data_IF_833358519594
#
_entry.id   IF_833358519594
#
_cell.length_a   1.000
_cell.length_b   1.000
_cell.length_c   1.000
_cell.angle_alpha   90.00
_cell.angle_beta   90.00
_cell.angle_gamma   90.00
#
_symmetry.space_group_name_H-M   'P 1'
#
loop_
_entity.id
_entity.type
_entity.pdbx_description
1 polymer ?
#
# COMPACT_ATOMS: atom_id res chain seq x y z
N UNK A 1 4.51 -2.41 -20.57
CA UNK A 1 5.55 -1.62 -19.56
C UNK A 1 5.07 -2.20 -18.32
N UNK A 2 5.62 -2.51 -17.54
CA UNK A 2 5.21 -2.69 -15.97
C UNK A 2 5.80 -1.78 -14.77
N UNK A 3 5.27 -0.49 -15.09
CA UNK A 3 5.77 0.02 -14.04
C UNK A 3 5.45 -0.25 -12.76
N UNK A 4 7.32 -0.45 -12.39
CA UNK A 4 7.27 -1.01 -11.21
C UNK A 4 7.74 0.41 -10.09
N UNK A 5 6.65 1.05 -9.69
CA UNK A 5 6.33 2.10 -8.92
C UNK A 5 7.22 1.33 -7.70
N UNK A 6 8.54 1.37 -7.14
CA UNK A 6 8.75 0.76 -6.36
C UNK A 6 9.34 1.95 -5.26
N UNK A 7 8.29 1.61 -4.52
CA UNK A 7 8.07 2.79 -3.35
C UNK A 7 9.90 2.46 -2.50
N UNK A 8 10.52 4.09 -2.37
CA UNK A 8 12.11 3.68 -2.05
C UNK A 8 12.15 2.88 -0.67
N UNK A 9 13.05 2.59 -0.65
CA UNK A 9 13.10 1.38 0.86
C UNK A 9 13.02 1.50 1.97
N UNK A 10 13.37 2.98 2.59
CA UNK A 10 13.19 3.60 3.91
C UNK A 10 11.52 4.06 3.99
N UNK A 11 10.58 4.08 2.94
CA UNK A 11 8.85 4.18 3.16
C UNK A 11 8.59 3.10 2.74
N UNK A 12 9.09 1.86 2.01
CA UNK A 12 9.18 0.60 2.33
C UNK A 12 8.98 0.09 3.84
N UNK A 13 9.98 0.42 4.69
CA UNK A 13 10.14 0.14 5.92
C UNK A 13 9.21 0.68 6.78
N UNK A 14 8.91 1.79 6.63
CA UNK A 14 8.02 2.95 7.40
C UNK A 14 6.65 2.17 7.45
N UNK A 15 6.50 2.02 6.22
CA UNK A 15 4.89 1.51 6.25
C UNK A 15 4.85 0.16 6.47
N UNK A 16 5.64 -0.80 6.42
CA UNK A 16 6.15 -2.25 7.41
C UNK A 16 6.12 -2.08 8.61
N UNK A 17 6.65 -1.15 8.85
CA UNK A 17 6.30 -0.87 10.15
C UNK A 17 4.63 -0.57 11.12
N UNK A 18 4.32 0.57 10.20
CA UNK A 18 2.99 0.99 10.89
C UNK A 18 2.13 -0.13 10.28
N UNK A 19 1.89 -0.71 9.60
CA UNK A 19 1.06 -2.03 9.58
C UNK A 19 0.74 -2.93 10.55
N UNK A 20 1.81 -2.95 11.88
CA UNK A 20 1.82 -4.07 12.71
C UNK A 20 0.90 -3.59 14.31
N UNK A 21 1.03 -1.76 13.57
CA UNK A 21 0.03 -0.61 14.94
C UNK A 21 -1.04 -0.92 13.57
N UNK A 22 -1.29 -0.42 12.85
CA UNK A 22 -2.60 -0.92 12.56
C UNK A 22 -3.67 -1.54 12.30
N UNK A 23 -4.98 -1.79 13.16
CA UNK A 23 -5.78 -2.87 13.55
C UNK A 23 -6.37 -3.34 12.39
N UNK A 24 -6.64 -2.54 11.21
CA UNK A 24 -7.50 -2.75 10.31
C UNK A 24 -6.41 -4.04 9.39
N UNK A 25 -5.00 -3.48 9.60
CA UNK A 25 -4.29 -4.42 8.40
C UNK A 25 -3.33 -5.29 9.18
N UNK A 26 -2.75 -5.02 10.58
CA UNK A 26 -2.22 -5.86 11.11
C UNK A 26 -2.81 -7.83 11.23
N UNK A 27 -4.04 -7.94 11.01
CA UNK A 27 -4.57 -8.88 10.63
C UNK A 27 -4.12 -9.91 9.41
N UNK A 28 -3.18 -8.64 8.71
CA UNK A 28 -3.42 -9.41 7.33
C UNK A 28 -1.31 -9.42 7.08
N UNK A 29 -0.76 -9.50 8.17
CA UNK A 29 0.72 -9.56 8.03
C UNK A 29 1.36 -10.38 8.33
N UNK A 30 0.35 -11.69 8.75
CA UNK A 30 0.45 -13.15 9.00
C UNK A 30 0.67 -13.83 7.58
N UNK A 31 1.62 -15.04 7.08
CA UNK A 31 1.46 -15.61 6.15
C UNK A 31 -0.20 -16.08 6.09
N UNK A 32 -0.80 -16.19 5.34
CA UNK A 32 -2.74 -16.71 5.42
C UNK A 32 -2.68 -17.62 5.76
N UNK A 33 -2.64 -17.96 7.40
CA UNK A 33 -3.76 -19.33 7.55
C UNK A 33 -4.98 -18.81 7.87
N UNK A 34 -5.39 -19.32 6.28
CA UNK A 34 -6.97 -19.71 6.10
C UNK A 34 -7.87 -18.80 6.16
N UNK A 35 -7.91 -17.53 7.20
CA UNK A 35 -9.37 -16.65 6.84
C UNK A 35 -9.16 -15.16 6.97
N UNK A 36 -8.31 -14.91 5.69
CA UNK A 36 -8.23 -13.36 5.66
C UNK A 36 -8.78 -13.79 4.03
N UNK A 37 -10.00 -12.35 3.38
CA UNK A 37 -10.47 -12.39 2.26
C UNK A 37 -9.40 -12.26 1.06
N UNK A 38 -9.51 -13.23 -0.52
CA UNK A 38 -8.29 -13.39 -0.60
C UNK A 38 -7.78 -12.21 -1.55
N UNK A 39 -8.60 -11.14 -1.37
CA UNK A 39 -8.07 -9.55 -1.54
C UNK A 39 -6.92 -9.34 -0.92
N UNK A 40 -5.98 -9.79 0.25
CA UNK A 40 -5.30 -9.22 1.25
C UNK A 40 -3.99 -10.18 0.53
N UNK A 41 -2.87 -9.44 0.46
CA UNK A 41 -1.38 -9.98 0.13
C UNK A 41 -0.58 -9.65 0.49
N UNK A 42 0.91 -9.90 1.51
CA UNK A 42 1.69 -9.01 1.85
C UNK A 42 2.73 -9.93 0.70
N UNK A 43 3.20 -8.69 -0.24
CA UNK A 43 4.75 -8.50 -0.32
C UNK A 43 5.96 -9.03 -0.35
N UNK A 44 6.94 -9.39 -0.83
CA UNK A 44 8.44 -9.67 -0.10
C UNK A 44 8.94 -8.73 0.81
N UNK A 45 8.52 -7.46 0.37
CA UNK A 45 8.96 -5.98 0.44
C UNK A 45 8.51 -5.67 1.43
N UNK A 46 7.65 -6.43 2.17
CA UNK A 46 6.28 -6.22 3.40
C UNK A 46 5.69 -5.49 3.50
N UNK A 47 5.63 -4.59 2.07
CA UNK A 47 4.05 -4.34 1.80
C UNK A 47 3.01 -5.06 1.83
N UNK A 48 1.78 -4.26 2.03
CA UNK A 48 0.97 -4.79 2.25
C UNK A 48 -0.39 -4.49 0.41
N UNK A 49 -0.58 -5.58 -0.09
CA UNK A 49 -1.15 -4.92 -1.60
C UNK A 49 -2.94 -5.61 -0.98
N UNK A 50 -3.86 -4.60 -1.96
CA UNK A 50 -5.42 -4.98 -2.14
C UNK A 50 -5.39 -5.97 -3.45
N UNK A 51 -5.84 -6.79 -3.84
CA UNK A 51 -6.64 -7.03 -5.18
C UNK A 51 -7.91 -6.38 -5.19
N UNK A 52 -8.43 -5.45 -6.31
CA UNK A 52 -9.69 -5.31 -6.71
C UNK A 52 -10.48 -5.91 -7.82
N UNK A 53 -11.58 -5.43 -7.80
CA UNK A 53 -12.42 -5.94 -9.08
C UNK A 53 -11.68 -6.57 -9.90
N UNK A 54 -10.83 -5.59 -10.89
CA UNK A 54 -9.95 -5.95 -12.01
C UNK A 54 -8.65 -6.66 -11.71
N UNK A 55 -8.73 -7.54 -10.69
CA UNK A 55 -7.80 -8.43 -10.27
C UNK A 55 -6.24 -7.18 -10.47
N UNK A 56 -6.08 -6.24 -10.37
CA UNK A 56 -5.03 -5.29 -10.11
C UNK A 56 -4.70 -5.15 -8.51
N UNK A 57 -3.15 -4.92 -8.55
CA UNK A 57 -2.90 -4.51 -7.29
C UNK A 57 -2.83 -3.55 -6.64
N UNK A 58 -3.33 -2.97 -5.52
CA UNK A 58 -3.15 -1.41 -4.98
C UNK A 58 -2.80 -1.38 -3.27
N UNK A 59 -1.64 -0.93 -3.43
CA UNK A 59 -0.44 -0.35 -2.05
C UNK A 59 -1.23 0.05 -1.14
N UNK A 60 -2.04 -1.04 -0.07
CA UNK A 60 -2.59 0.09 0.99
C UNK A 60 -1.70 0.63 2.03
N UNK A 61 -2.14 1.94 1.86
CA UNK A 61 -1.74 3.04 2.84
C UNK A 61 -2.02 2.76 3.91
N UNK A 62 -1.20 2.84 5.21
CA UNK A 62 -1.35 2.50 6.21
C UNK A 62 -2.70 3.94 6.87
N UNK A 63 -3.27 3.84 8.09
CA UNK A 63 -4.16 5.29 8.02
C UNK A 63 -3.69 6.01 8.81
N UNK A 64 -2.28 5.97 9.84
CA UNK A 64 -1.27 6.95 9.86
C UNK A 64 -0.80 8.09 8.32
N UNK A 65 -0.69 7.13 7.86
CA UNK A 65 0.48 7.75 6.80
C UNK A 65 -0.38 8.37 5.28
N UNK A 66 -1.99 8.01 5.49
CA UNK A 66 -2.98 8.46 3.96
C UNK A 66 -2.74 10.21 4.05
N UNK A 67 -2.87 11.24 5.16
CA UNK A 67 -2.34 12.22 4.92
C UNK A 67 -0.71 12.95 4.57
N UNK A 68 0.32 12.19 4.76
CA UNK A 68 1.56 12.45 3.72
C UNK A 68 1.40 11.87 2.99
N UNK A 69 0.74 10.66 1.97
CA UNK A 69 0.77 10.60 0.58
C UNK A 69 -0.42 11.47 -0.07
N UNK A 70 -1.69 11.76 0.26
CA UNK A 70 -2.01 12.97 0.27
C UNK A 70 -1.30 14.40 -0.13
N UNK A 71 -1.02 14.93 0.94
CA UNK A 71 0.11 15.97 0.39
C UNK A 71 1.65 15.81 -0.92
N UNK A 72 1.73 14.29 -0.51
CA UNK A 72 2.83 13.87 -1.18
C UNK A 72 2.26 14.37 -2.92
N UNK A 73 1.17 13.27 -3.12
CA UNK A 73 0.20 13.35 -4.63
C UNK A 73 0.13 15.37 -4.79
N UNK A 74 -0.59 15.69 -3.85
CA UNK A 74 -1.01 16.84 -3.95
C UNK A 74 0.26 18.04 -4.39
N UNK A 75 1.64 17.86 -3.87
CA UNK A 75 2.51 18.61 -3.82
C UNK A 75 3.80 18.16 -4.60
N UNK A 76 3.50 17.02 -5.52
CA UNK A 76 3.88 17.04 -6.42
C UNK A 76 3.64 17.41 -7.77
N UNK A 77 4.68 17.91 -8.43
CA UNK A 77 4.46 19.02 -9.52
C UNK A 77 4.05 17.99 -10.81
N UNK A 78 4.48 17.13 -10.76
CA UNK A 78 4.44 16.51 -11.87
C UNK A 78 2.86 14.72 -11.64
N UNK A 79 2.43 15.24 -10.72
CA UNK A 79 0.80 15.17 -10.84
C UNK A 79 -0.34 15.85 -11.38
N UNK A 80 0.36 16.79 -11.96
CA UNK A 80 -0.50 17.72 -12.74
C UNK A 80 -1.25 17.03 -14.40
N UNK A 81 -1.94 16.31 -14.62
CA UNK A 81 -2.56 16.64 -16.01
C UNK A 81 -3.89 15.64 -15.68
N UNK A 82 -5.02 16.06 -15.97
CA UNK A 82 -5.91 15.90 -16.66
C UNK A 82 -6.88 14.99 -16.33
N UNK A 83 -7.29 14.07 -15.95
CA UNK A 83 -8.64 13.50 -16.01
C UNK A 83 -9.64 14.31 -16.09
N UNK A 84 -10.16 14.80 -16.74
CA UNK A 84 -11.48 15.76 -17.02
C UNK A 84 -12.61 15.36 -16.91
#
# INVERSE_FOLDING_TARGET
>A
PRLLVLAPPEIALEFAKVYAEDLHFKRYLAPARGNGPPQYSQGADGLLYFRDADSRLRLCIPSAKRMLVLVQVHNSPWEGAHAG
#
